data_IF_904048331258
#
_entry.id   IF_904048331258
#
_cell.length_a   1.000
_cell.length_b   1.000
_cell.length_c   1.000
_cell.angle_alpha   90.00
_cell.angle_beta   90.00
_cell.angle_gamma   90.00
#
_symmetry.space_group_name_H-M   'P 1'
#
loop_
_entity.id
_entity.type
_entity.pdbx_description
1 polymer ?
#
# COMPACT_ATOMS: atom_id res chain seq x y z
N UNK A 1 -30.52 -65.80 -3.11
CA UNK A 1 -30.07 -65.26 -1.92
C UNK A 1 -28.87 -64.19 -2.30
N UNK A 2 -29.65 -62.82 -3.05
CA UNK A 2 -29.28 -62.00 -3.39
C UNK A 2 -28.68 -60.53 -2.38
N UNK A 3 -27.34 -60.49 -2.48
CA UNK A 3 -26.75 -59.52 -1.52
C UNK A 3 -26.66 -58.61 -2.21
N UNK A 4 -27.19 -57.37 -2.07
CA UNK A 4 -26.90 -55.96 -2.13
C UNK A 4 -25.98 -55.16 -1.63
N UNK A 5 -25.08 -54.42 -2.66
CA UNK A 5 -23.58 -54.06 -1.94
C UNK A 5 -24.19 -52.48 -1.76
N UNK A 6 -24.01 -51.98 -1.24
CA UNK A 6 -24.66 -50.27 -0.76
C UNK A 6 -23.02 -49.55 -1.01
N UNK A 7 -22.54 -49.34 -1.98
CA UNK A 7 -21.52 -48.27 -2.19
C UNK A 7 -21.79 -46.30 -1.42
N UNK A 8 -21.40 -46.07 -0.19
CA UNK A 8 -21.54 -44.58 0.40
C UNK A 8 -20.36 -44.47 0.29
N UNK A 9 -20.81 -42.99 -1.34
CA UNK A 9 -19.71 -41.92 -1.45
C UNK A 9 -19.77 -41.20 -0.21
N UNK A 10 -18.32 -40.55 0.14
CA UNK A 10 -18.21 -39.61 1.09
C UNK A 10 -18.15 -38.55 0.40
N UNK A 11 -18.52 -37.78 0.27
CA UNK A 11 -18.12 -36.22 -0.33
C UNK A 11 -17.83 -35.50 0.77
N UNK A 12 -16.62 -35.48 0.41
CA UNK A 12 -15.67 -34.40 1.44
C UNK A 12 -16.08 -32.81 0.79
N UNK A 13 -16.80 -32.03 1.47
CA UNK A 13 -16.94 -30.28 1.14
C UNK A 13 -15.49 -29.76 1.71
N UNK A 14 -14.33 -29.82 1.07
CA UNK A 14 -13.15 -28.93 1.15
C UNK A 14 -13.70 -27.58 1.26
N UNK A 15 -14.15 -27.20 2.48
CA UNK A 15 -14.37 -26.02 2.96
C UNK A 15 -13.11 -24.97 3.09
N UNK A 16 -12.93 -24.29 1.58
CA UNK A 16 -11.87 -23.22 1.71
C UNK A 16 -12.77 -22.37 2.70
N UNK A 17 -12.25 -22.11 4.00
CA UNK A 17 -12.28 -20.94 4.57
C UNK A 17 -12.04 -19.75 3.38
N UNK A 18 -12.55 -18.51 3.46
CA UNK A 18 -11.92 -17.70 2.86
C UNK A 18 -11.44 -16.76 3.66
N UNK A 19 -10.58 -16.33 3.97
CA UNK A 19 -9.92 -14.99 4.25
C UNK A 19 -10.79 -13.83 4.96
N UNK A 20 -10.32 -13.78 5.90
CA UNK A 20 -11.38 -12.50 6.89
C UNK A 20 -10.34 -11.47 7.35
N UNK A 21 -10.57 -10.42 7.14
CA UNK A 21 -9.88 -9.04 7.91
C UNK A 21 -10.66 -9.32 9.50
N UNK A 22 -10.10 -9.31 10.00
CA UNK A 22 -10.09 -9.68 11.78
C UNK A 22 -9.53 -8.61 12.45
N UNK A 23 -10.11 -7.40 13.22
CA UNK A 23 -9.67 -6.24 13.57
C UNK A 23 -9.12 -6.06 15.24
N UNK A 24 -8.33 -5.25 15.75
CA UNK A 24 -7.95 -5.63 17.33
C UNK A 24 -9.03 -4.35 17.79
N UNK A 25 -9.89 -4.62 19.07
CA UNK A 25 -10.84 -3.60 19.63
C UNK A 25 -9.80 -2.49 20.21
N UNK A 26 -9.98 -1.36 20.46
CA UNK A 26 -8.83 -0.97 21.06
C UNK A 26 -9.92 -0.61 22.81
N UNK A 27 -8.90 -1.01 23.95
CA UNK A 27 -7.43 -0.83 23.41
C UNK A 27 -6.41 -1.95 23.06
N UNK A 28 -7.15 -3.04 22.69
CA UNK A 28 -6.45 -4.16 22.94
C UNK A 28 -6.34 -5.19 23.60
N UNK A 29 -5.65 -6.42 23.66
CA UNK A 29 -5.52 -7.48 24.13
C UNK A 29 -4.79 -8.45 24.00
N UNK A 30 -4.71 -9.84 24.52
CA UNK A 30 -4.14 -10.46 24.44
C UNK A 30 -4.51 -11.30 23.14
N UNK A 31 -3.31 -12.22 22.74
CA UNK A 31 -4.20 -12.26 20.71
C UNK A 31 -4.80 -13.41 21.06
N UNK A 32 -4.73 -14.43 21.99
CA UNK A 32 -5.45 -15.62 22.08
C UNK A 32 -6.76 -15.66 22.66
N UNK A 33 -6.78 -14.22 23.13
CA UNK A 33 -8.49 -13.92 23.85
C UNK A 33 -9.24 -13.57 22.93
N UNK A 34 -10.78 -13.92 22.69
CA UNK A 34 -11.55 -13.51 22.06
C UNK A 34 -12.17 -12.37 22.31
N UNK A 35 -11.88 -11.75 23.46
CA UNK A 35 -11.91 -10.34 23.78
C UNK A 35 -11.23 -9.41 22.61
N UNK A 36 -10.22 -9.62 22.29
CA UNK A 36 -9.30 -8.28 22.07
C UNK A 36 -9.65 -8.30 20.53
N UNK A 37 -10.57 -9.30 19.67
CA UNK A 37 -10.78 -9.05 18.49
C UNK A 37 -12.03 -8.70 18.16
N UNK A 38 -12.51 -7.71 17.01
CA UNK A 38 -13.94 -7.61 16.76
C UNK A 38 -15.08 -8.54 16.25
N UNK A 39 -16.20 -8.77 17.04
CA UNK A 39 -16.84 -9.59 16.88
C UNK A 39 -16.57 -10.74 17.88
N UNK A 40 -15.14 -10.96 18.66
CA UNK A 40 -15.05 -12.35 19.47
C UNK A 40 -14.21 -13.48 18.58
N UNK A 41 -13.80 -13.02 17.68
CA UNK A 41 -13.79 -14.54 16.70
C UNK A 41 -11.84 -14.00 16.68
N UNK A 42 -10.99 -14.81 17.58
CA UNK A 42 -9.72 -14.90 17.18
C UNK A 42 -8.92 -15.36 15.86
N UNK A 43 -7.82 -14.31 15.59
CA UNK A 43 -7.57 -15.37 13.90
C UNK A 43 -6.93 -16.17 13.68
N UNK A 44 -7.52 -16.57 12.86
CA UNK A 44 -7.57 -18.30 12.15
C UNK A 44 -6.68 -17.92 11.04
N UNK A 45 -5.17 -18.85 10.56
CA UNK A 45 -4.70 -19.16 9.17
C UNK A 45 -5.62 -18.67 8.15
N UNK A 46 -4.88 -18.11 7.45
CA UNK A 46 -5.55 -16.92 6.20
C UNK A 46 -6.28 -15.51 5.97
N UNK A 47 -6.47 -15.56 7.59
CA UNK A 47 -7.04 -14.23 8.02
C UNK A 47 -5.75 -13.12 7.55
N UNK A 48 -6.10 -11.86 7.28
CA UNK A 48 -5.60 -10.39 7.97
C UNK A 48 -6.29 -10.15 9.16
N UNK A 49 -5.12 -9.48 10.00
CA UNK A 49 -5.20 -8.92 11.21
C UNK A 49 -4.88 -7.56 11.08
N UNK A 50 -5.76 -7.32 11.67
CA UNK A 50 -5.27 -5.31 11.34
C UNK A 50 -5.15 -4.80 13.24
N UNK A 51 -4.05 -4.26 13.73
CA UNK A 51 -3.71 -3.57 14.75
C UNK A 51 -4.27 -1.85 14.65
N UNK A 52 -5.36 -1.44 15.06
CA UNK A 52 -5.31 -0.33 14.92
C UNK A 52 -4.06 0.41 15.57
N UNK A 53 -4.24 2.33 15.13
CA UNK A 53 -3.79 3.22 16.04
C UNK A 53 -4.54 3.06 17.74
N UNK A 54 -3.03 2.95 18.74
CA UNK A 54 -4.37 3.33 19.81
C UNK A 54 -4.57 1.89 20.74
N UNK A 55 -4.25 0.78 20.00
CA UNK A 55 -4.73 -0.54 20.12
C UNK A 55 -3.15 -1.41 20.48
N UNK A 56 -3.05 -2.08 21.29
CA UNK A 56 -1.91 -2.89 21.78
C UNK A 56 -2.40 -3.99 21.76
N UNK A 57 -1.75 -5.14 20.76
CA UNK A 57 -2.28 -6.76 21.02
C UNK A 57 -0.92 -7.53 21.47
N UNK A 58 -1.08 -8.32 22.80
CA UNK A 58 -0.21 -9.16 23.34
C UNK A 58 0.07 -10.27 22.90
N UNK A 59 1.09 -11.08 22.92
CA UNK A 59 1.47 -12.23 23.33
C UNK A 59 1.97 -12.39 24.28
N UNK A 60 1.35 -12.99 25.40
CA UNK A 60 2.41 -13.32 26.53
C UNK A 60 2.46 -14.45 26.97
N UNK A 61 3.86 -14.66 27.09
CA UNK A 61 4.62 -16.28 27.57
C UNK A 61 3.89 -17.65 26.29
N UNK A 62 3.68 -17.06 25.67
CA UNK A 62 3.03 -18.39 24.66
C UNK A 62 3.46 -18.25 23.47
N UNK A 63 3.58 -19.62 22.50
CA UNK A 63 3.81 -19.55 21.14
C UNK A 63 2.24 -19.83 20.36
N UNK A 64 2.23 -18.49 19.45
CA UNK A 64 0.91 -18.28 18.56
C UNK A 64 1.25 -18.74 17.31
N UNK A 65 0.84 -20.15 16.45
CA UNK A 65 0.98 -20.31 15.23
C UNK A 65 0.12 -19.80 14.71
N UNK A 66 0.26 -18.97 13.23
CA UNK A 66 -0.64 -18.05 12.77
C UNK A 66 0.01 -18.05 11.04
N UNK A 67 -0.70 -17.98 10.37
CA UNK A 67 -0.29 -18.28 9.18
C UNK A 67 -1.26 -16.74 8.36
N UNK A 68 -0.89 -15.57 7.85
CA UNK A 68 -1.59 -14.98 7.23
C UNK A 68 -0.48 -13.56 7.09
N UNK A 69 -1.59 -12.24 7.18
CA UNK A 69 -0.88 -11.07 6.98
C UNK A 69 -1.40 -9.89 8.62
N UNK A 70 -0.14 -9.68 9.17
CA UNK A 70 -0.16 -8.77 10.28
C UNK A 70 -0.09 -7.26 9.66
N UNK A 71 -0.84 -6.50 9.79
CA UNK A 71 -1.24 -5.16 9.84
C UNK A 71 -0.85 -4.68 11.50
N UNK A 72 0.14 -3.78 11.45
CA UNK A 72 0.03 -3.06 12.86
C UNK A 72 0.50 -1.31 12.70
N UNK A 73 -0.73 -0.69 13.10
CA UNK A 73 -0.61 0.88 13.11
C UNK A 73 -0.95 0.75 14.58
N UNK A 74 -0.56 0.44 15.08
CA UNK A 74 -0.55 0.06 16.69
C UNK A 74 0.47 -0.27 17.20
N UNK A 75 0.71 -1.25 18.53
CA UNK A 75 1.79 -1.79 18.95
C UNK A 75 1.37 -3.14 18.89
N UNK A 76 2.22 -3.97 18.45
CA UNK A 76 2.29 -5.66 19.03
C UNK A 76 3.44 -5.61 19.98
N UNK A 77 3.19 -6.09 21.08
CA UNK A 77 4.24 -6.50 22.19
C UNK A 77 4.40 -8.02 22.30
N UNK A 78 5.70 -8.75 22.16
CA UNK A 78 5.77 -9.83 22.93
C UNK A 78 6.50 -10.01 23.88
N UNK A 79 5.70 -10.35 24.56
CA UNK A 79 6.07 -10.50 26.57
C UNK A 79 6.23 -11.94 27.09
N UNK A 80 7.45 -12.04 27.39
CA UNK A 80 8.04 -12.73 28.20
C UNK A 80 8.77 -13.08 29.51
N UNK A 81 8.21 -14.35 30.07
CA UNK A 81 9.07 -14.25 31.96
C UNK A 81 10.15 -15.00 31.94
N UNK A 82 11.28 -14.01 32.70
CA UNK A 82 12.56 -14.83 33.12
C UNK A 82 13.58 -14.98 32.80
N UNK A 83 15.15 -15.38 32.71
CA UNK A 83 16.41 -15.34 32.39
C UNK A 83 16.46 -16.96 31.58
N UNK A 84 16.63 -16.59 29.85
CA UNK A 84 16.61 -17.90 29.14
C UNK A 84 17.68 -18.78 28.97
N UNK A 85 18.49 -18.37 29.96
CA UNK A 85 20.14 -19.06 30.24
C UNK A 85 19.34 -20.16 31.22
N UNK A 86 19.10 -21.61 30.53
CA UNK A 86 18.64 -22.59 31.24
C UNK A 86 17.29 -23.81 30.48
N UNK A 87 16.67 -23.15 30.33
CA UNK A 87 15.65 -23.46 29.13
C UNK A 87 14.40 -23.84 29.92
N UNK A 88 14.17 -23.01 30.75
CA UNK A 88 12.37 -23.19 31.68
C UNK A 88 11.62 -21.99 31.28
N UNK A 89 11.55 -21.41 30.38
CA UNK A 89 11.02 -20.17 30.04
C UNK A 89 10.31 -20.20 28.57
N UNK A 90 8.81 -19.77 28.63
CA UNK A 90 8.07 -20.10 27.40
C UNK A 90 8.01 -18.35 27.03
N UNK A 91 8.77 -17.85 25.64
CA UNK A 91 8.83 -16.47 24.96
C UNK A 91 6.96 -16.35 24.82
N UNK A 92 6.85 -14.75 24.41
CA UNK A 92 6.07 -14.76 23.66
C UNK A 92 6.61 -15.05 21.74
N UNK A 93 6.10 -15.56 21.26
CA UNK A 93 6.77 -16.09 19.80
C UNK A 93 5.12 -15.93 18.66
N UNK A 94 5.45 -15.26 18.23
CA UNK A 94 4.58 -15.58 16.63
C UNK A 94 5.47 -16.39 15.72
N UNK A 95 4.69 -17.85 15.12
CA UNK A 95 5.78 -18.34 14.34
C UNK A 95 4.11 -18.12 13.05
N UNK A 96 5.01 -18.35 11.55
CA UNK A 96 4.94 -17.94 10.93
C UNK A 96 5.12 -18.65 9.40
N UNK A 97 4.14 -19.38 8.57
CA UNK A 97 5.15 -19.73 6.68
C UNK A 97 5.67 -18.35 6.22
N UNK A 98 6.72 -19.08 5.62
CA UNK A 98 7.17 -18.48 4.76
C UNK A 98 6.64 -17.28 3.85
N UNK A 99 5.11 -17.73 3.42
CA UNK A 99 4.91 -17.28 2.93
C UNK A 99 3.59 -15.60 3.81
N UNK A 100 3.80 -15.61 4.89
CA UNK A 100 3.18 -14.91 5.56
C UNK A 100 3.88 -13.30 6.30
N UNK A 101 3.58 -12.40 6.32
CA UNK A 101 4.10 -11.18 6.28
C UNK A 101 3.29 -10.45 7.50
N UNK A 102 4.65 -9.76 8.06
CA UNK A 102 4.22 -8.75 8.95
C UNK A 102 4.87 -7.02 9.10
N UNK A 103 3.54 -6.19 8.75
CA UNK A 103 3.69 -5.01 8.12
C UNK A 103 3.76 -3.98 9.24
N UNK A 104 4.53 -3.23 9.27
CA UNK A 104 4.32 -2.27 10.55
C UNK A 104 4.28 -0.86 9.86
N UNK A 105 3.33 -0.42 10.31
CA UNK A 105 2.62 0.93 9.31
C UNK A 105 3.33 1.96 10.11
N UNK A 106 3.01 2.96 9.24
CA UNK A 106 3.66 4.53 10.14
C UNK A 106 2.72 5.05 11.72
N UNK A 107 3.76 5.04 12.40
CA UNK A 107 2.91 5.36 13.57
C UNK A 107 3.22 4.02 14.88
N UNK A 108 3.36 2.35 14.16
CA UNK A 108 2.95 1.47 14.63
C UNK A 108 4.25 0.75 14.60
N UNK A 109 4.51 -0.08 15.55
CA UNK A 109 5.16 -0.58 16.48
C UNK A 109 5.07 -2.16 17.15
N UNK A 110 6.75 -2.52 17.17
CA UNK A 110 6.67 -4.07 17.30
C UNK A 110 7.73 -3.65 18.52
N UNK A 111 7.27 -4.25 19.64
CA UNK A 111 7.97 -3.85 20.69
C UNK A 111 8.71 -5.76 22.02
N UNK A 112 9.40 -5.45 22.71
CA UNK A 112 9.42 -6.81 23.13
C UNK A 112 9.35 -6.19 24.85
N UNK A 113 8.54 -6.65 25.57
CA UNK A 113 9.08 -6.83 27.12
C UNK A 113 9.66 -8.08 27.86
N UNK A 114 10.83 -7.63 28.89
CA UNK A 114 11.76 -8.35 29.50
C UNK A 114 12.85 -8.17 29.32
N UNK A 115 13.82 -8.79 30.16
CA UNK A 115 15.22 -8.42 29.93
C UNK A 115 15.58 -10.10 29.85
N UNK A 116 15.35 -10.62 29.12
CA UNK A 116 16.21 -12.08 28.81
C UNK A 116 17.11 -11.23 27.03
N UNK A 117 18.37 -11.54 27.32
CA UNK A 117 19.42 -11.37 26.38
C UNK A 117 19.94 -12.66 25.66
N UNK A 118 19.11 -13.04 25.02
CA UNK A 118 19.71 -14.49 24.67
C UNK A 118 19.32 -14.65 23.10
N UNK A 119 19.90 -16.12 22.64
CA UNK A 119 19.58 -15.92 20.77
C UNK A 119 17.97 -16.68 20.71
N UNK A 120 17.44 -16.75 21.80
CA UNK A 120 16.39 -17.91 21.69
C UNK A 120 14.95 -16.93 22.37
N UNK A 121 15.03 -15.91 22.85
CA UNK A 121 13.80 -14.93 23.25
C UNK A 121 13.00 -14.68 22.69
N UNK A 122 12.01 -13.65 23.13
CA UNK A 122 11.14 -13.14 22.39
C UNK A 122 11.53 -12.76 20.92
N UNK A 123 10.72 -13.24 20.10
CA UNK A 123 10.41 -13.33 19.01
C UNK A 123 9.57 -13.31 18.00
N UNK A 124 9.77 -13.04 15.96
CA UNK A 124 8.95 -13.57 15.29
C UNK A 124 9.92 -14.77 14.72
N UNK A 125 8.78 -15.92 13.91
CA UNK A 125 9.54 -16.47 13.41
C UNK A 125 8.95 -16.71 11.90
N UNK A 126 9.51 -16.24 10.83
CA UNK A 126 8.58 -16.80 9.49
C UNK A 126 9.62 -17.29 8.40
N UNK A 127 8.88 -18.66 8.04
CA UNK A 127 9.54 -19.49 7.46
C UNK A 127 10.13 -20.63 8.02
N UNK A 128 11.21 -21.39 7.66
CA UNK A 128 11.70 -22.65 8.16
C UNK A 128 13.22 -21.94 8.78
N UNK A 129 12.76 -21.53 10.25
CA UNK A 129 13.96 -21.56 11.42
C UNK A 129 14.77 -20.07 11.10
N UNK A 130 14.28 -18.89 10.27
CA UNK A 130 14.95 -18.11 10.25
C UNK A 130 14.41 -16.84 10.94
N UNK A 131 15.04 -16.24 12.37
CA UNK A 131 14.63 -14.82 13.36
C UNK A 131 14.37 -14.12 12.13
N UNK A 132 12.90 -13.69 12.13
CA UNK A 132 12.60 -12.23 11.27
C UNK A 132 12.77 -11.17 12.30
N UNK A 133 12.44 -11.34 13.24
CA UNK A 133 13.13 -10.68 14.84
C UNK A 133 13.04 -11.34 16.07
N UNK A 134 14.07 -10.35 16.34
CA UNK A 134 14.54 -11.09 17.94
C UNK A 134 14.71 -9.58 18.57
N UNK A 135 14.65 -10.30 20.36
CA UNK A 135 14.64 -9.39 21.53
C UNK A 135 15.96 -8.51 21.44
N UNK A 136 17.08 -8.72 20.44
CA UNK A 136 18.21 -8.20 20.30
C UNK A 136 17.89 -7.25 19.44
N UNK A 137 17.09 -7.05 19.01
CA UNK A 137 16.34 -5.79 17.25
C UNK A 137 16.02 -4.48 17.77
N UNK A 138 15.57 -4.80 19.08
CA UNK A 138 14.73 -3.49 19.66
C UNK A 138 13.42 -2.94 19.22
N UNK A 139 12.97 -1.81 19.29
CA UNK A 139 11.78 -1.70 19.31
C UNK A 139 11.99 -1.93 17.67
N UNK A 140 10.68 -2.29 16.97
CA UNK A 140 10.66 -1.85 15.35
C UNK A 140 9.51 -0.55 15.28
N UNK A 141 10.20 0.71 15.00
CA UNK A 141 9.34 1.43 14.05
C UNK A 141 8.35 1.74 12.61
N UNK A 142 7.52 1.68 12.35
CA UNK A 142 7.27 1.48 11.01
C UNK A 142 7.34 2.89 10.57
N UNK A 143 7.37 3.19 9.10
CA UNK A 143 7.11 1.82 7.92
C UNK A 143 8.39 1.03 7.82
N UNK A 144 8.12 -0.61 8.36
CA UNK A 144 8.86 -1.89 8.14
C UNK A 144 8.38 -3.21 7.48
N UNK A 145 8.82 -4.08 7.20
CA UNK A 145 8.16 -5.36 7.96
C UNK A 145 9.23 -5.63 8.48
N UNK A 146 8.40 -7.33 8.94
CA UNK A 146 9.52 -8.47 9.59
C UNK A 146 9.18 -9.41 8.45
N UNK A 147 9.83 -10.00 7.66
CA UNK A 147 9.87 -11.13 6.87
C UNK A 147 11.04 -12.22 6.82
N UNK A 148 11.13 -13.78 6.03
CA UNK A 148 12.05 -14.23 5.85
C UNK A 148 13.52 -14.18 5.44
N UNK A 149 13.22 -12.68 4.90
CA UNK A 149 14.83 -11.97 4.51
C UNK A 149 15.40 -10.80 5.54
N UNK A 150 16.40 -11.57 5.88
CA UNK A 150 17.07 -10.65 7.02
C UNK A 150 17.34 -9.73 6.77
N UNK A 151 16.13 -8.88 7.36
CA UNK A 151 16.80 -7.19 7.61
C UNK A 151 17.45 -6.58 6.09
N UNK A 152 17.31 -6.57 4.93
CA UNK A 152 17.81 -5.89 4.34
C UNK A 152 16.39 -5.40 3.46
N UNK A 153 16.69 -3.57 3.47
CA UNK A 153 15.48 -3.40 2.74
C UNK A 153 15.40 -3.57 0.86
N UNK A 154 14.75 -4.22 0.39
CA UNK A 154 14.96 -4.78 -1.28
C UNK A 154 15.31 -3.75 -1.28
N UNK A 155 15.06 -2.60 -1.39
CA UNK A 155 15.84 -1.11 -1.70
C UNK A 155 16.34 -0.32 -0.67
N UNK A 156 17.76 -0.03 -1.08
CA UNK A 156 18.62 0.47 -0.46
C UNK A 156 18.43 2.31 -0.77
N UNK A 157 17.68 2.85 -0.43
CA UNK A 157 17.37 4.74 -1.24
C UNK A 157 18.71 5.29 -0.67
N UNK A 158 19.14 6.00 -1.60
CA UNK A 158 20.55 7.06 -0.88
C UNK A 158 19.91 8.47 -0.35
N UNK A 159 19.19 8.72 -1.68
CA UNK A 159 18.62 9.42 -1.74
C UNK A 159 17.20 9.88 -2.75
N UNK A 160 15.94 11.25 -2.14
CA UNK A 160 15.11 11.64 -3.28
C UNK A 160 14.63 13.09 -3.41
N UNK A 161 14.66 13.81 -4.35
CA UNK A 161 14.55 14.74 -3.93
C UNK A 161 13.58 15.10 -5.42
N UNK A 162 13.17 16.38 -5.59
CA UNK A 162 12.27 16.79 -6.45
C UNK A 162 11.92 18.72 -6.67
N UNK A 163 12.56 18.62 -7.96
CA UNK A 163 12.70 20.83 -8.20
C UNK A 163 11.79 20.94 -9.64
N UNK A 164 11.54 21.68 -9.20
CA UNK A 164 10.66 22.61 -10.29
C UNK A 164 11.83 23.33 -10.85
N UNK A 165 11.55 22.89 -12.42
CA UNK A 165 12.48 23.41 -13.53
C UNK A 165 11.45 23.46 -14.93
N UNK A 166 11.91 24.37 -15.71
CA UNK A 166 10.19 25.19 -16.98
C UNK A 166 8.99 24.54 -16.16
N UNK A 167 8.67 24.94 -15.19
CA UNK A 167 7.13 24.60 -15.45
C UNK A 167 6.63 23.26 -15.30
N UNK A 168 7.61 22.54 -14.81
CA UNK A 168 7.73 21.21 -14.43
C UNK A 168 8.38 20.44 -13.56
N UNK A 169 7.87 19.26 -12.47
CA UNK A 169 8.47 18.81 -11.60
C UNK A 169 9.39 17.59 -12.16
N UNK A 170 10.95 17.95 -11.67
CA UNK A 170 11.81 17.00 -12.14
C UNK A 170 12.19 16.17 -10.71
N UNK A 171 11.99 14.56 -10.65
CA UNK A 171 12.66 13.93 -9.96
C UNK A 171 13.22 12.98 -9.73
N UNK A 172 14.67 13.25 -8.85
CA UNK A 172 15.58 12.76 -9.00
C UNK A 172 15.79 11.40 -8.08
N UNK A 173 16.67 10.40 -7.48
CA UNK A 173 16.90 9.44 -6.59
C UNK A 173 17.58 8.96 -7.05
N UNK A 174 18.36 7.93 -5.95
CA UNK A 174 19.25 6.89 -6.51
C UNK A 174 19.04 5.75 -5.48
N UNK A 175 19.32 4.36 -5.70
CA UNK A 175 19.33 3.38 -5.03
C UNK A 175 21.27 3.09 -4.74
N UNK A 176 21.21 2.54 -3.59
CA UNK A 176 22.51 1.86 -3.41
C UNK A 176 22.48 0.26 -3.64
N UNK A 177 21.84 -0.07 -3.22
CA UNK A 177 21.62 -1.69 -4.11
C UNK A 177 19.66 -1.93 -4.21
N UNK A 178 19.67 -2.85 -4.69
CA UNK A 178 18.03 -3.81 -5.58
C UNK A 178 18.38 -4.72 -4.76
N UNK A 179 17.52 -5.68 -4.44
CA UNK A 179 17.22 -7.32 -4.56
C UNK A 179 15.69 -7.78 -4.38
N UNK A 180 15.50 -8.46 -5.08
CA UNK A 180 14.07 -8.81 -5.76
C UNK A 180 13.18 -8.07 -5.87
N UNK A 181 13.81 -6.95 -6.43
CA UNK A 181 12.91 -5.50 -6.90
C UNK A 181 12.47 -5.40 -8.43
N UNK A 182 11.33 -5.00 -8.25
CA UNK A 182 10.41 -4.88 -9.74
C UNK A 182 10.38 -3.69 -10.27
N UNK A 183 9.34 -2.52 -9.39
CA UNK A 183 9.17 -1.37 -9.85
C UNK A 183 9.37 -0.36 -8.89
N UNK A 184 9.53 0.92 -8.98
CA UNK A 184 8.86 2.26 -8.28
C UNK A 184 7.72 2.58 -9.07
N UNK A 185 6.60 2.63 -7.96
CA UNK A 185 5.50 3.33 -8.02
C UNK A 185 5.93 5.05 -7.67
N UNK A 186 5.96 5.84 -8.64
CA UNK A 186 6.08 7.43 -8.53
C UNK A 186 4.58 8.13 -7.90
N UNK A 187 4.42 8.49 -6.91
CA UNK A 187 2.81 8.91 -6.42
C UNK A 187 3.32 10.24 -6.36
N UNK A 188 2.05 11.08 -6.09
CA UNK A 188 2.15 12.79 -6.04
C UNK A 188 0.77 12.81 -5.10
N UNK A 189 0.46 13.53 -4.29
CA UNK A 189 -0.79 14.03 -3.15
C UNK A 189 -0.14 15.57 -3.66
N UNK A 190 -1.43 15.99 -3.36
CA UNK A 190 -1.96 17.67 -2.99
C UNK A 190 -1.82 17.84 -1.44
N UNK A 191 -2.49 16.98 -0.67
CA UNK A 191 -2.63 17.05 1.15
C UNK A 191 -1.38 16.40 1.69
N UNK A 192 -0.52 15.58 1.45
CA UNK A 192 0.46 14.82 1.99
C UNK A 192 -0.04 13.48 2.69
N UNK A 193 -1.35 13.23 2.19
CA UNK A 193 -2.19 11.97 2.48
C UNK A 193 -2.65 11.36 1.53
N UNK A 194 -3.68 11.86 0.57
CA UNK A 194 -3.85 10.99 -0.59
C UNK A 194 -3.00 10.83 -1.88
N UNK A 195 -2.18 9.92 -2.02
CA UNK A 195 -1.39 9.76 -3.38
C UNK A 195 -2.02 9.25 -4.12
N UNK A 196 -1.36 9.84 -5.11
CA UNK A 196 -1.95 9.24 -6.85
C UNK A 196 -0.59 8.29 -7.82
N UNK A 197 -0.38 7.66 -8.15
CA UNK A 197 0.21 7.13 -8.98
C UNK A 197 0.27 8.07 -10.47
N UNK A 198 1.23 8.13 -10.38
CA UNK A 198 1.62 9.45 -11.89
C UNK A 198 2.33 8.27 -12.95
N UNK A 199 3.06 7.32 -12.32
CA UNK A 199 3.65 6.37 -13.19
C UNK A 199 4.80 5.31 -12.53
N UNK A 200 5.27 4.56 -13.33
CA UNK A 200 5.91 2.87 -12.82
C UNK A 200 7.45 3.07 -13.07
N UNK A 201 8.49 2.74 -12.75
CA UNK A 201 9.69 2.84 -13.23
C UNK A 201 10.47 1.73 -12.90
N UNK A 202 10.59 1.08 -14.22
CA UNK A 202 11.10 -0.54 -13.80
C UNK A 202 12.24 -0.49 -13.05
N UNK A 203 12.62 -1.19 -11.90
CA UNK A 203 14.11 -1.31 -11.25
C UNK A 203 15.05 -2.05 -12.09
N UNK A 204 16.36 -2.60 -11.62
CA UNK A 204 17.25 -3.49 -11.91
C UNK A 204 17.13 -4.81 -11.48
N UNK A 205 16.04 -5.69 -10.53
CA UNK A 205 15.69 -6.75 -10.35
C UNK A 205 16.67 -7.24 -9.30
N UNK A 206 18.21 -6.94 -8.94
CA UNK A 206 19.18 -6.74 -8.40
C UNK A 206 20.45 -6.29 -8.77
N UNK A 207 20.64 -5.53 -7.95
CA UNK A 207 21.92 -4.77 -8.18
C UNK A 207 22.26 -4.60 -6.92
N UNK A 208 23.91 -4.47 -6.75
CA UNK A 208 24.56 -4.21 -5.56
C UNK A 208 25.67 -2.90 -6.05
N UNK A 209 24.96 -2.25 -6.88
CA UNK A 209 25.76 -1.21 -7.22
C UNK A 209 24.51 0.23 -7.59
N UNK A 210 25.14 1.41 -7.23
CA UNK A 210 24.26 2.35 -7.29
C UNK A 210 23.90 2.52 -8.89
N UNK A 211 22.33 3.06 -8.77
CA UNK A 211 21.26 2.82 -10.17
C UNK A 211 20.79 4.32 -9.42
N UNK A 212 20.68 5.57 -10.85
CA UNK A 212 20.33 6.53 -10.90
C UNK A 212 19.14 6.30 -11.79
N UNK A 213 17.94 7.04 -11.12
CA UNK A 213 16.58 7.48 -11.59
C UNK A 213 16.07 8.80 -11.71
N UNK A 214 15.29 9.08 -12.47
CA UNK A 214 14.46 10.42 -12.68
C UNK A 214 13.48 10.00 -13.72
N UNK A 215 12.63 10.90 -13.12
CA UNK A 215 10.70 11.00 -13.67
C UNK A 215 10.81 12.98 -13.68
N UNK A 216 10.12 13.08 -14.75
CA UNK A 216 9.51 14.24 -14.86
C UNK A 216 7.54 14.28 -14.85
N UNK A 217 7.40 15.06 -13.90
CA UNK A 217 5.31 15.66 -14.49
C UNK A 217 5.86 16.88 -14.82
N UNK A 218 5.19 16.22 -15.90
CA UNK A 218 4.83 17.65 -16.88
C UNK A 218 3.53 18.43 -16.93
N UNK A 219 2.55 18.19 -15.48
CA UNK A 219 1.70 18.87 -15.47
C UNK A 219 1.58 19.09 -13.40
N UNK A 220 2.51 19.61 -13.13
CA UNK A 220 2.65 19.74 -12.01
C UNK A 220 1.40 20.31 -11.12
N UNK A 221 1.24 19.76 -9.89
CA UNK A 221 0.04 20.50 -9.04
C UNK A 221 0.07 22.27 -8.96
N UNK A 222 -0.88 23.10 -8.89
CA UNK A 222 -0.10 24.47 -8.91
C UNK A 222 -0.93 24.34 -7.09
N UNK A 223 0.35 25.38 -6.61
CA UNK A 223 0.39 25.39 -4.95
C UNK A 223 1.33 24.03 -4.80
N UNK A 224 1.22 23.61 -3.73
CA UNK A 224 1.78 22.87 -2.68
C UNK A 224 1.32 21.11 -3.36
N UNK A 225 2.36 20.43 -4.18
CA UNK A 225 2.54 18.90 -4.19
C UNK A 225 3.79 18.57 -3.45
N UNK A 226 3.18 16.92 -2.94
CA UNK A 226 4.11 16.24 -2.20
C UNK A 226 4.21 15.14 -3.00
N UNK A 227 5.61 14.52 -2.83
CA UNK A 227 6.07 13.75 -4.39
C UNK A 227 6.02 12.62 -3.21
N UNK A 228 6.00 10.90 -3.47
CA UNK A 228 7.25 9.70 -2.48
C UNK A 228 7.40 8.96 -3.89
N UNK A 229 8.54 7.91 -3.64
CA UNK A 229 8.17 6.40 -3.96
C UNK A 229 7.73 5.58 -3.26
N UNK A 230 7.54 4.47 -3.94
CA UNK A 230 6.95 3.51 -3.50
C UNK A 230 7.80 2.06 -4.16
N UNK A 231 7.90 1.57 -3.17
CA UNK A 231 8.63 0.14 -4.11
C UNK A 231 7.77 -0.79 -3.94
N UNK A 232 8.17 -1.47 -5.22
CA UNK A 232 7.23 -2.82 -5.26
C UNK A 232 8.50 -4.27 -5.72
N UNK A 233 8.53 -4.59 -5.11
CA UNK A 233 9.22 -6.26 -5.41
C UNK A 233 8.37 -7.14 -6.37
N UNK A 234 8.85 -8.21 -6.66
CA UNK A 234 8.68 -9.40 -7.58
C UNK A 234 7.71 -10.43 -6.45
N UNK A 235 7.90 -10.30 -5.53
CA UNK A 235 7.03 -11.28 -4.50
C UNK A 235 6.02 -10.20 -3.64
N UNK A 236 6.06 -8.93 -4.39
CA UNK A 236 4.98 -8.19 -4.15
C UNK A 236 5.07 -7.22 -2.58
N UNK A 237 6.30 -7.81 -1.79
CA UNK A 237 6.67 -6.79 -0.73
C UNK A 237 6.85 -5.39 -1.86
N UNK A 238 6.18 -4.09 -0.62
CA UNK A 238 6.15 -2.91 -0.90
C UNK A 238 6.40 -1.99 0.34
N UNK A 239 7.74 -0.82 0.07
CA UNK A 239 8.02 0.25 0.76
C UNK A 239 7.58 1.68 0.14
N UNK A 240 7.01 2.17 1.54
CA UNK A 240 7.11 3.72 1.03
C UNK A 240 8.08 4.73 1.66
N UNK A 241 8.32 5.45 1.06
CA UNK A 241 9.48 6.12 1.46
C UNK A 241 9.03 7.61 1.68
N UNK A 242 9.41 8.49 2.29
CA UNK A 242 9.32 9.61 2.93
C UNK A 242 8.92 10.57 1.30
N UNK A 243 8.75 11.56 1.75
CA UNK A 243 7.49 12.66 0.82
C UNK A 243 8.57 13.79 0.68
N UNK A 244 8.86 14.38 -0.53
CA UNK A 244 9.71 15.76 -0.95
C UNK A 244 8.21 16.51 -1.30
N UNK A 245 8.07 17.88 -0.61
CA UNK A 245 7.43 19.16 -1.10
C UNK A 245 7.93 19.48 -2.10
N UNK A 246 6.93 20.27 -2.96
CA UNK A 246 7.30 21.04 -4.09
C UNK A 246 6.05 22.21 -4.37
N UNK A 247 6.91 23.29 -4.02
CA UNK A 247 5.58 24.48 -4.78
C UNK A 247 5.63 24.67 -6.19
N UNK A 248 4.70 24.75 -6.90
CA UNK A 248 4.43 25.58 -8.20
C UNK A 248 3.64 26.35 -8.03
N UNK A 249 4.04 27.86 -8.16
CA UNK A 249 3.65 29.23 -8.20
C UNK A 249 2.76 29.23 -9.53
N UNK A 250 3.04 28.53 -10.56
CA UNK A 250 2.86 28.80 -11.92
C UNK A 250 0.97 29.94 -11.90
N UNK A 251 1.15 30.19 -13.18
CA UNK A 251 -0.56 30.34 -13.35
C UNK A 251 -1.27 29.93 -14.46
N UNK A 252 -0.78 28.96 -15.23
CA UNK A 252 -2.13 28.24 -16.27
C UNK A 252 -2.37 26.42 -15.47
N UNK A 253 -3.40 27.09 -15.30
CA UNK A 253 -4.51 26.67 -14.89
C UNK A 253 -4.65 24.92 -15.78
N UNK A 254 -4.25 23.97 -16.32
CA UNK A 254 -4.64 22.81 -17.41
C UNK A 254 -5.36 21.35 -16.93
N UNK A 255 -5.61 20.35 -17.77
CA UNK A 255 -6.13 19.16 -17.16
C UNK A 255 -5.59 18.11 -18.51
N UNK A 256 -5.41 16.90 -17.82
CA UNK A 256 -5.11 15.56 -18.51
C UNK A 256 -6.71 14.59 -18.39
N UNK A 257 -6.31 13.96 -19.45
CA UNK A 257 -7.51 12.17 -19.26
C UNK A 257 -6.77 11.43 -20.09
N UNK A 258 -7.26 10.41 -19.39
CA UNK A 258 -6.74 8.96 -18.91
C UNK A 258 -7.84 7.95 -19.04
N UNK A 259 -7.67 6.76 -19.48
CA UNK A 259 -7.39 6.60 -20.62
C UNK A 259 -7.73 7.22 -21.48
N UNK A 260 -6.79 7.47 -22.39
CA UNK A 260 -7.53 8.58 -23.96
C UNK A 260 -7.00 7.55 -25.08
N UNK A 261 -7.23 6.72 -25.59
CA UNK A 261 -8.53 6.13 -26.24
C UNK A 261 -9.00 5.84 -24.89
N UNK A 262 -10.71 5.97 -24.68
CA UNK A 262 -11.32 5.37 -24.42
C UNK A 262 -11.67 4.21 -24.27
N UNK A 263 -11.78 2.66 -23.74
CA UNK A 263 -11.68 1.23 -24.48
C UNK A 263 -13.15 0.79 -22.94
N UNK A 264 -13.44 1.02 -22.34
CA UNK A 264 -14.21 0.33 -20.94
C UNK A 264 -15.36 1.36 -20.66
N UNK A 265 -15.77 2.60 -21.35
CA UNK A 265 -16.83 3.62 -21.21
C UNK A 265 -16.36 4.35 -20.08
N UNK A 266 -14.87 4.52 -19.57
CA UNK A 266 -14.85 5.45 -18.34
C UNK A 266 -13.53 6.03 -18.88
N UNK A 267 -13.34 7.07 -18.04
CA UNK A 267 -11.93 8.21 -17.98
C UNK A 267 -11.97 9.05 -16.63
N UNK A 268 -10.80 9.15 -16.57
CA UNK A 268 -10.49 9.91 -15.59
C UNK A 268 -9.85 11.34 -15.79
N UNK A 269 -10.60 12.36 -15.46
CA UNK A 269 -10.23 13.87 -15.56
C UNK A 269 -9.12 14.28 -14.29
N UNK A 270 -8.16 14.88 -14.28
CA UNK A 270 -7.32 15.20 -13.50
C UNK A 270 -6.27 16.66 -13.45
N UNK A 271 -7.13 17.69 -13.00
CA UNK A 271 -7.11 19.02 -12.86
C UNK A 271 -5.34 19.51 -12.38
N UNK A 272 -4.53 20.37 -12.91
CA UNK A 272 -3.14 20.88 -11.79
C UNK A 272 -3.97 21.62 -10.79
N UNK A 273 -5.32 22.33 -10.86
CA UNK A 273 -5.12 22.98 -9.96
C UNK A 273 -6.89 22.81 -8.99
N UNK A 274 -6.94 23.28 -8.10
CA UNK A 274 -8.19 23.28 -7.11
C UNK A 274 -9.34 23.43 -7.64
N UNK A 275 -10.42 22.95 -8.08
CA UNK A 275 -11.78 22.80 -8.38
C UNK A 275 -12.76 23.66 -6.93
N UNK A 276 -12.17 24.80 -6.88
CA UNK A 276 -13.09 25.48 -5.71
C UNK A 276 -15.10 25.74 -5.71
N UNK A 277 -15.33 25.84 -7.24
CA UNK A 277 -16.61 25.33 -7.44
C UNK A 277 -16.63 24.60 -8.92
N UNK A 278 -18.16 24.37 -8.79
CA UNK A 278 -18.36 23.09 -9.71
C UNK A 278 -18.38 23.74 -11.00
N UNK A 279 -17.26 22.95 -12.34
CA UNK A 279 -17.14 23.57 -13.25
C UNK A 279 -18.03 22.76 -14.20
N UNK A 280 -17.98 23.09 -15.26
CA UNK A 280 -18.91 22.24 -16.54
C UNK A 280 -17.78 21.74 -17.45
N UNK A 281 -17.96 20.32 -17.52
CA UNK A 281 -17.02 19.64 -18.25
C UNK A 281 -17.72 19.29 -19.68
N UNK A 282 -17.92 20.11 -21.02
CA UNK A 282 -19.07 19.85 -22.02
C UNK A 282 -18.33 18.91 -23.28
N UNK A 283 -18.67 18.09 -23.89
CA UNK A 283 -18.37 16.65 -24.84
C UNK A 283 -18.97 17.50 -26.18
N UNK A 284 -17.98 18.05 -26.93
CA UNK A 284 -18.56 18.31 -28.69
C UNK A 284 -17.98 17.45 -29.30
N UNK A 285 -19.05 16.97 -30.10
CA UNK A 285 -19.02 15.92 -31.58
C UNK A 285 -18.39 16.76 -32.46
N UNK A 286 -17.39 16.07 -33.84
CA UNK A 286 -17.04 16.23 -34.88
C UNK A 286 -17.75 17.57 -35.44
N UNK A 287 -18.95 17.95 -35.53
CA UNK A 287 -19.77 18.64 -35.73
C UNK A 287 -20.08 20.48 -35.27
N UNK A 288 -19.50 20.16 -34.13
CA UNK A 288 -19.54 21.28 -32.86
C UNK A 288 -20.80 21.36 -32.25
N UNK A 289 -21.87 19.86 -32.16
CA UNK A 289 -22.71 20.13 -31.11
C UNK A 289 -22.51 19.31 -29.59
N UNK A 290 -22.95 20.20 -29.27
CA UNK A 290 -23.14 19.50 -27.33
C UNK A 290 -23.38 17.51 -27.15
N UNK A 291 -22.83 16.69 -27.25
CA UNK A 291 -23.07 15.33 -27.06
C UNK A 291 -23.69 15.02 -25.45
N UNK A 292 -22.59 15.60 -24.60
CA UNK A 292 -22.83 15.54 -23.11
C UNK A 292 -22.11 16.73 -22.27
N UNK A 293 -22.77 16.89 -21.13
CA UNK A 293 -22.14 17.49 -19.89
C UNK A 293 -21.77 17.14 -18.80
N UNK A 294 -20.82 16.81 -17.78
CA UNK A 294 -20.05 16.67 -16.77
C UNK A 294 -20.12 17.54 -16.06
N UNK A 295 -19.87 17.53 -14.78
CA UNK A 295 -19.75 18.01 -13.60
C UNK A 295 -18.35 17.73 -12.82
N UNK A 296 -17.50 18.72 -13.00
CA UNK A 296 -15.99 18.60 -12.21
C UNK A 296 -16.25 19.60 -10.56
N UNK A 297 -15.73 18.78 -9.61
CA UNK A 297 -15.88 19.13 -7.98
C UNK A 297 -14.38 18.74 -7.57
N UNK A 298 -13.92 18.23 -8.07
CA UNK A 298 -12.66 18.07 -7.26
C UNK A 298 -11.36 18.42 -8.49
N UNK A 299 -10.35 18.11 -7.86
CA UNK A 299 -9.02 17.84 -9.07
C UNK A 299 -9.36 16.24 -9.34
N UNK A 300 -9.71 15.55 -9.22
CA UNK A 300 -9.41 14.46 -9.73
C UNK A 300 -11.17 14.06 -9.88
N UNK A 301 -11.83 13.33 -11.53
CA UNK A 301 -13.34 13.29 -11.38
C UNK A 301 -12.98 12.12 -12.63
N UNK A 302 -14.08 10.83 -12.09
CA UNK A 302 -14.14 9.87 -12.96
C UNK A 302 -15.60 9.86 -14.04
N UNK A 303 -15.41 9.64 -14.83
CA UNK A 303 -16.78 9.74 -16.09
C UNK A 303 -17.08 8.72 -16.73
N UNK A 304 -18.37 8.13 -16.84
CA UNK A 304 -18.53 7.50 -17.93
C UNK A 304 -19.04 7.42 -19.37
N UNK A 305 -18.97 7.10 -20.35
CA UNK A 305 -19.24 7.42 -21.43
C UNK A 305 -20.37 6.17 -22.06
N UNK A 306 -21.03 5.32 -21.93
CA UNK A 306 -21.70 4.61 -22.15
C UNK A 306 -22.79 5.34 -23.01
N UNK A 307 -23.17 6.83 -23.39
CA UNK A 307 -24.16 6.97 -23.94
C UNK A 307 -23.71 8.24 -24.84
N UNK A 308 -22.05 7.93 -25.44
CA UNK A 308 -21.34 8.43 -26.15
C UNK A 308 -21.01 7.08 -27.10
N UNK A 309 -21.08 7.64 -28.29
CA UNK A 309 -20.35 6.38 -29.45
C UNK A 309 -19.34 6.72 -29.78
N UNK A 310 -18.87 5.31 -30.29
CA UNK A 310 -17.25 5.23 -30.34
C UNK A 310 -17.01 6.72 -31.75
N UNK A 311 -15.55 7.34 -31.52
CA UNK A 311 -15.33 9.03 -32.31
C UNK A 311 -14.89 9.35 -32.03
N UNK A 312 -14.20 10.89 -32.57
CA UNK A 312 -13.98 12.34 -31.82
C UNK A 312 -14.17 12.92 -31.14
N UNK A 313 -14.12 13.23 -30.37
CA UNK A 313 -14.54 14.43 -29.43
C UNK A 313 -13.37 15.41 -29.55
N UNK A 314 -14.09 16.83 -28.40
CA UNK A 314 -13.25 18.02 -28.20
C UNK A 314 -14.10 18.06 -26.84
N UNK A 315 -13.58 18.07 -25.84
CA UNK A 315 -13.39 18.46 -24.59
C UNK A 315 -13.45 19.35 -23.85
N UNK A 316 -14.45 20.22 -23.56
CA UNK A 316 -14.15 21.96 -22.87
C UNK A 316 -14.30 21.65 -21.43
N UNK A 317 -13.29 22.60 -20.78
CA UNK A 317 -13.15 22.43 -19.31
C UNK A 317 -13.10 24.13 -19.36
N UNK A 318 -14.59 24.96 -18.78
CA UNK A 318 -14.03 27.10 -18.63
C UNK A 318 -13.83 26.91 -17.09
N UNK A 319 -13.17 27.47 -16.82
CA UNK A 319 -12.77 27.92 -15.78
C UNK A 319 -13.31 29.42 -15.02
N UNK A 320 -12.42 30.06 -13.83
CA UNK A 320 -12.80 31.68 -13.97
C UNK A 320 -11.80 31.98 -14.79
N UNK A 321 -10.55 31.75 -14.78
CA UNK A 321 -9.36 32.52 -15.85
C UNK A 321 -9.47 32.06 -17.06
N UNK A 322 -9.41 30.82 -17.52
CA UNK A 322 -9.18 30.16 -19.35
C UNK A 322 -10.21 29.08 -19.35
N UNK A 323 -10.32 28.80 -20.18
CA UNK A 323 -11.21 28.27 -21.49
C UNK A 323 -10.12 27.06 -22.04
N UNK A 324 -10.39 25.74 -21.32
CA UNK A 324 -9.52 24.56 -21.83
C UNK A 324 -9.73 23.31 -22.67
N UNK A 325 -9.29 23.12 -23.21
CA UNK A 325 -9.64 22.40 -24.42
C UNK A 325 -8.99 20.81 -25.06
N UNK A 326 -9.23 19.81 -24.58
CA UNK A 326 -8.64 18.36 -24.94
C UNK A 326 -9.31 17.62 -26.16
N UNK A 327 -8.73 16.22 -26.66
CA UNK A 327 -9.45 16.22 -27.21
C UNK A 327 -9.49 14.66 -26.91
N UNK A 328 -10.61 14.32 -27.03
CA UNK A 328 -11.00 12.76 -25.76
C UNK A 328 -11.63 11.63 -27.47
N UNK A 329 -10.82 10.52 -27.59
CA UNK A 329 -11.31 9.63 -28.58
C UNK A 329 -11.87 8.18 -27.62
N UNK A 330 -12.76 7.77 -28.40
CA UNK A 330 -13.93 6.56 -27.50
C UNK A 330 -13.61 5.80 -28.85
N UNK A 331 -13.50 4.52 -28.18
CA UNK A 331 -13.61 3.43 -28.99
C UNK A 331 -14.32 2.08 -29.08
#
# INVERSE_FOLDING_TARGET
MYRTILFTILLSTCYVANASTITSVIPGGEWTSASTWTGGVVPSNGDIVVIPVGSTVTISNQTVDFNGTVNVSGTLSLIGSGSYYFGTATPGILNMDASSIVNVLSGGQITTGGSGGGSLGNRIEVGSNTFAYNVSDGTVTGPASVDESNGVMPVELLFFDAKLEDEQVVLNWATASEDNFDYFSIERSRDGQEFVELAQLSGKGNSTTRTDYSFIDELPLIGRSYYRLKSIDFDGYTEIFDYVMVVYEGADEDFTIYPNPVIDNRFTLQTNFEVEEEQALVVYNAMGKVEKTYRVNSWMNEFITNDLMPGSYLIKLTTSKNILVKRLLIK
#
